data_IF_671327521692
#
_entry.id   IF_671327521692
#
_cell.length_a   1.000
_cell.length_b   1.000
_cell.length_c   1.000
_cell.angle_alpha   90.00
_cell.angle_beta   90.00
_cell.angle_gamma   90.00
#
_symmetry.space_group_name_H-M   'P 1'
#
loop_
_entity.id
_entity.type
_entity.pdbx_description
1 polymer ?
#
# COMPACT_ATOMS: atom_id res chain seq x y z
N UNK A 1 -11.45 23.91 -21.81
CA UNK A 1 -12.55 23.47 -22.02
C UNK A 1 -13.40 23.44 -21.34
N UNK A 2 -14.91 24.06 -20.82
CA UNK A 2 -15.39 24.63 -20.09
C UNK A 2 -16.60 23.36 -19.59
N UNK A 3 -15.73 22.54 -18.43
CA UNK A 3 -16.96 21.21 -18.13
C UNK A 3 -17.89 22.33 -16.91
N UNK A 4 -18.61 21.99 -16.86
CA UNK A 4 -20.25 23.00 -16.25
C UNK A 4 -19.64 20.93 -14.53
N UNK A 5 -18.80 21.17 -14.02
CA UNK A 5 -18.83 20.72 -13.01
C UNK A 5 -18.45 21.37 -12.06
N UNK A 6 -18.37 21.51 -10.66
CA UNK A 6 -17.81 22.13 -9.78
C UNK A 6 -16.39 21.47 -9.32
N UNK A 7 -16.06 20.58 -10.17
CA UNK A 7 -14.33 19.58 -9.47
C UNK A 7 -13.41 20.33 -10.45
N UNK A 8 -12.31 20.48 -9.71
CA UNK A 8 -11.49 20.77 -10.40
C UNK A 8 -10.40 19.85 -10.56
N UNK A 9 -10.58 19.59 -12.67
CA UNK A 9 -10.92 18.66 -13.21
C UNK A 9 -9.62 19.29 -14.58
N UNK A 10 -8.65 18.58 -14.61
CA UNK A 10 -7.49 19.30 -16.07
C UNK A 10 -7.53 17.85 -16.67
N UNK A 11 -7.49 17.98 -17.88
CA UNK A 11 -7.67 17.11 -18.92
C UNK A 11 -6.19 16.92 -19.65
N UNK A 12 -5.34 16.19 -19.99
CA UNK A 12 -4.16 16.19 -20.43
C UNK A 12 -4.09 15.08 -21.47
N UNK A 13 -3.62 15.58 -22.54
CA UNK A 13 -3.95 14.29 -24.60
C UNK A 13 -2.57 14.44 -24.03
N UNK A 14 -2.51 12.97 -24.65
CA UNK A 14 -0.99 12.04 -24.80
C UNK A 14 -1.43 11.45 -25.93
N UNK A 15 -0.20 10.83 -26.14
CA UNK A 15 0.55 9.78 -27.30
C UNK A 15 -0.12 8.24 -27.17
N UNK A 16 -0.76 8.11 -25.92
CA UNK A 16 -1.18 7.20 -25.22
C UNK A 16 -2.65 6.40 -27.02
N UNK A 17 -2.37 5.04 -27.18
CA UNK A 17 -3.10 4.47 -28.36
C UNK A 17 -5.02 4.57 -27.90
N UNK A 18 -5.33 3.86 -26.83
CA UNK A 18 -6.72 3.24 -26.40
C UNK A 18 -7.14 3.50 -24.87
N UNK A 19 -6.18 4.27 -24.07
CA UNK A 19 -6.81 4.20 -22.60
C UNK A 19 -6.65 5.32 -22.15
N UNK A 20 -8.16 5.56 -21.16
CA UNK A 20 -7.92 6.76 -20.57
C UNK A 20 -7.59 6.71 -19.39
N UNK A 21 -7.08 7.35 -18.39
CA UNK A 21 -6.87 7.26 -17.23
C UNK A 21 -7.38 8.55 -15.76
N UNK A 22 -8.08 8.05 -15.28
CA UNK A 22 -8.68 9.38 -14.37
C UNK A 22 -7.38 9.15 -13.34
N UNK A 23 -7.39 10.23 -12.67
CA UNK A 23 -6.11 9.97 -10.95
C UNK A 23 -6.32 11.32 -10.47
N UNK A 24 -6.77 10.96 -9.28
CA UNK A 24 -6.91 11.95 -8.28
C UNK A 24 -5.29 12.67 -7.87
N UNK A 25 -5.23 13.63 -7.75
CA UNK A 25 -3.75 13.77 -7.04
C UNK A 25 -3.38 15.36 -6.89
N UNK A 26 -3.67 15.27 -5.30
CA UNK A 26 -3.48 16.53 -4.52
C UNK A 26 -4.88 17.48 -4.35
N UNK A 27 -6.09 16.81 -4.52
CA UNK A 27 -7.44 17.15 -4.43
C UNK A 27 -7.85 17.86 -5.70
N UNK A 28 -7.27 17.78 -6.70
CA UNK A 28 -7.11 17.77 -8.25
C UNK A 28 -7.51 16.11 -9.19
N UNK A 29 -8.30 16.60 -10.02
CA UNK A 29 -8.70 15.20 -10.95
C UNK A 29 -8.19 15.28 -12.15
N UNK A 30 -6.91 14.73 -12.79
CA UNK A 30 -6.22 14.55 -13.62
C UNK A 30 -6.90 13.92 -14.48
N UNK A 31 -7.57 14.06 -16.03
CA UNK A 31 -8.29 12.99 -16.73
C UNK A 31 -6.80 13.02 -17.70
N UNK A 32 -6.34 11.42 -18.00
CA UNK A 32 -5.05 11.62 -19.44
C UNK A 32 -5.99 11.00 -20.01
N UNK A 33 -6.20 11.61 -21.48
CA UNK A 33 -6.53 10.91 -22.61
C UNK A 33 -5.64 10.78 -24.17
N UNK A 34 -6.19 9.99 -25.00
CA UNK A 34 -5.19 10.13 -26.03
C UNK A 34 -5.65 11.02 -26.99
N UNK A 35 -4.69 11.70 -27.61
CA UNK A 35 -4.82 13.22 -27.98
C UNK A 35 -5.46 12.54 -29.24
N UNK A 36 -6.29 12.02 -29.79
CA UNK A 36 -7.41 11.34 -30.68
C UNK A 36 -8.92 11.43 -30.17
N UNK A 37 -9.27 11.49 -28.94
CA UNK A 37 -10.17 11.67 -28.37
C UNK A 37 -10.90 12.79 -28.58
N UNK A 38 -11.85 12.79 -28.55
CA UNK A 38 -12.87 14.37 -28.86
C UNK A 38 -13.17 14.75 -27.77
N UNK A 39 -13.61 16.04 -28.01
CA UNK A 39 -13.39 16.63 -26.20
C UNK A 39 -14.86 16.24 -26.06
N UNK A 40 -15.95 15.98 -26.86
CA UNK A 40 -17.00 15.48 -26.35
C UNK A 40 -17.43 13.78 -25.66
N UNK A 41 -16.53 13.30 -26.41
CA UNK A 41 -16.08 11.94 -25.54
C UNK A 41 -15.57 12.32 -24.39
N UNK A 42 -14.77 12.70 -24.39
CA UNK A 42 -13.75 12.90 -22.72
C UNK A 42 -15.03 13.61 -21.72
N UNK A 43 -16.07 14.42 -22.24
CA UNK A 43 -17.08 15.16 -21.51
C UNK A 43 -18.12 14.15 -20.73
N UNK A 44 -18.49 13.36 -21.61
CA UNK A 44 -18.83 11.78 -21.36
C UNK A 44 -18.66 11.10 -20.70
N UNK A 45 -17.04 10.54 -20.93
CA UNK A 45 -16.22 9.75 -20.08
C UNK A 45 -16.35 10.06 -18.45
N UNK A 46 -16.23 11.97 -18.07
CA UNK A 46 -16.25 12.21 -16.98
C UNK A 46 -17.47 12.35 -16.28
N UNK A 47 -18.62 12.67 -17.09
CA UNK A 47 -19.81 12.66 -16.61
C UNK A 47 -20.06 11.37 -16.19
N UNK A 48 -20.09 10.13 -16.90
CA UNK A 48 -20.23 8.80 -16.43
C UNK A 48 -19.36 8.52 -14.64
N UNK A 49 -18.30 8.96 -14.55
CA UNK A 49 -17.42 8.54 -13.46
C UNK A 49 -17.71 9.89 -12.63
N UNK A 50 -18.26 10.91 -12.77
CA UNK A 50 -18.64 11.91 -11.49
C UNK A 50 -18.77 11.61 -10.19
N UNK A 51 -19.74 10.36 -9.81
CA UNK A 51 -19.90 9.76 -8.91
C UNK A 51 -18.74 8.98 -8.23
N UNK A 52 -18.22 8.26 -8.92
CA UNK A 52 -16.80 7.72 -8.49
C UNK A 52 -15.48 8.63 -8.14
N UNK A 53 -15.66 9.81 -9.16
CA UNK A 53 -14.71 11.40 -8.73
C UNK A 53 -15.08 12.17 -7.55
N UNK A 54 -16.07 12.35 -7.43
CA UNK A 54 -16.94 13.01 -6.06
C UNK A 54 -16.68 11.62 -4.67
N UNK A 55 -16.52 10.50 -4.72
CA UNK A 55 -16.12 10.31 -3.81
C UNK A 55 -14.72 9.53 -3.67
N UNK A 56 -14.29 9.47 -4.40
CA UNK A 56 -12.53 9.76 -4.35
C UNK A 56 -12.06 11.25 -3.94
N UNK A 57 -12.58 12.43 -4.08
CA UNK A 57 -12.21 13.16 -3.65
C UNK A 57 -12.84 13.50 -1.95
N UNK A 58 -13.68 12.75 -1.65
CA UNK A 58 -14.24 13.10 -0.36
C UNK A 58 -13.02 12.28 0.70
N UNK A 59 -12.88 10.62 0.07
CA UNK A 59 -12.04 9.87 1.09
C UNK A 59 -10.76 10.87 0.70
N UNK A 60 -10.43 11.23 0.23
CA UNK A 60 -9.27 11.97 0.13
C UNK A 60 -8.66 12.96 0.76
N UNK A 61 -10.20 13.95 0.98
CA UNK A 61 -10.47 15.36 2.31
C UNK A 61 -10.38 14.66 3.22
N UNK A 62 -11.01 12.98 3.72
CA UNK A 62 -11.33 12.90 4.96
C UNK A 62 -10.00 12.35 5.67
N UNK A 63 -8.93 11.80 4.27
CA UNK A 63 -7.94 11.27 4.90
C UNK A 63 -7.18 12.21 5.85
N UNK A 64 -7.06 12.10 6.46
CA UNK A 64 -5.65 12.66 7.58
C UNK A 64 -4.58 12.53 7.20
N UNK A 65 -3.34 12.74 6.22
CA UNK A 65 -2.32 12.65 5.97
C UNK A 65 -1.86 12.33 7.30
N UNK A 66 -1.15 11.30 7.99
CA UNK A 66 -0.48 11.18 8.79
C UNK A 66 1.08 12.37 8.55
N UNK A 67 1.20 13.38 9.82
CA UNK A 67 2.14 13.40 10.65
C UNK A 67 3.83 13.27 9.69
N UNK A 68 4.72 13.70 8.67
CA UNK A 68 6.01 13.14 8.60
C UNK A 68 6.52 12.69 9.57
N UNK A 69 7.37 11.83 9.58
CA UNK A 69 7.93 11.05 10.94
C UNK A 69 9.53 11.69 11.00
N UNK A 70 10.00 12.47 12.38
CA UNK A 70 10.77 13.12 13.03
C UNK A 70 11.71 12.12 13.54
N UNK A 71 11.21 10.50 13.47
CA UNK A 71 12.34 9.87 14.05
C UNK A 71 12.87 10.05 15.24
N UNK A 72 12.35 10.54 15.96
CA UNK A 72 12.97 10.90 17.34
C UNK A 72 12.19 9.68 18.53
N UNK A 73 12.99 9.81 20.20
CA UNK A 73 12.76 9.07 20.94
C UNK A 73 11.13 9.15 21.56
N UNK A 74 10.48 8.01 21.80
CA UNK A 74 8.91 8.43 21.86
C UNK A 74 8.13 8.32 20.70
N UNK A 75 8.46 8.32 19.49
CA UNK A 75 7.29 8.35 18.68
C UNK A 75 6.94 7.39 17.95
N UNK A 76 6.01 7.30 17.71
CA UNK A 76 5.01 5.74 17.65
C UNK A 76 4.86 4.96 16.15
N UNK A 77 5.65 3.77 15.69
CA UNK A 77 5.33 2.75 14.95
C UNK A 77 5.03 1.96 15.18
N UNK A 78 4.12 1.82 14.34
CA UNK A 78 3.02 0.49 13.87
C UNK A 78 3.71 -0.37 13.59
N UNK A 79 3.45 -1.73 14.29
CA UNK A 79 4.01 -3.22 13.16
C UNK A 79 2.49 -4.35 13.66
N UNK A 80 2.09 -4.92 12.89
CA UNK A 80 1.26 -5.50 12.77
C UNK A 80 -0.08 -5.21 13.50
N UNK A 81 -0.37 -3.60 13.12
CA UNK A 81 -1.58 -2.94 13.69
C UNK A 81 -1.65 -2.82 15.02
N UNK A 82 0.06 -2.73 16.01
CA UNK A 82 0.75 -2.69 17.32
C UNK A 82 1.29 -1.28 17.20
N UNK A 83 0.97 -0.72 17.68
CA UNK A 83 1.39 0.86 18.24
C UNK A 83 3.21 0.11 19.17
N UNK A 84 4.31 1.12 18.52
CA UNK A 84 5.58 0.65 19.73
C UNK A 84 6.31 1.86 19.35
N UNK A 85 6.86 2.24 20.58
CA UNK A 85 7.65 3.65 20.73
C UNK A 85 9.15 3.21 20.50
N UNK A 86 9.64 3.91 19.59
CA UNK A 86 10.84 4.18 19.63
C UNK A 86 11.71 4.85 20.70
N UNK A 87 12.86 4.09 20.96
CA UNK A 87 13.66 4.50 21.94
C UNK A 87 15.17 4.25 21.32
N UNK A 88 15.72 5.33 20.69
CA UNK A 88 16.99 5.58 20.57
C UNK A 88 18.08 5.91 21.80
N UNK A 89 19.61 4.71 21.29
CA UNK A 89 20.39 4.89 22.26
C UNK A 89 22.01 4.81 21.87
N UNK A 90 22.17 6.04 22.35
CA UNK A 90 23.66 6.52 21.95
C UNK A 90 24.53 5.45 22.13
N UNK A 91 25.86 5.54 20.70
CA UNK A 91 26.86 4.27 20.95
C UNK A 91 26.27 3.01 21.07
N UNK A 92 25.22 3.04 20.40
CA UNK A 92 24.31 1.52 20.19
C UNK A 92 24.98 0.80 19.01
N UNK A 93 24.52 -0.21 18.50
CA UNK A 93 25.01 -1.39 17.76
C UNK A 93 24.59 -0.95 16.16
N UNK A 94 23.58 -0.29 16.13
CA UNK A 94 22.76 -0.01 14.93
C UNK A 94 22.10 -0.93 14.69
N UNK A 95 21.64 -1.62 15.60
CA UNK A 95 20.67 -3.30 15.27
C UNK A 95 19.16 -2.30 16.26
N UNK A 96 18.10 -2.74 15.19
CA UNK A 96 16.79 -2.48 15.72
C UNK A 96 16.04 -4.04 16.26
N UNK A 97 15.93 -3.36 17.68
CA UNK A 97 15.22 -4.71 18.35
C UNK A 97 13.77 -4.11 19.38
N UNK A 98 12.68 -5.22 18.99
CA UNK A 98 12.04 -4.90 19.18
C UNK A 98 11.90 -5.34 21.22
N UNK A 99 11.37 -5.00 21.96
CA UNK A 99 11.61 -4.89 23.32
C UNK A 99 10.36 -4.41 24.25
N UNK A 100 9.05 -5.70 23.95
CA UNK A 100 7.73 -5.30 25.41
C UNK A 100 6.92 -4.31 23.89
N UNK A 101 7.14 -3.32 24.52
CA UNK A 101 6.38 -1.86 23.82
C UNK A 101 7.17 -0.93 22.97
N UNK A 102 8.57 -1.44 22.81
CA UNK A 102 9.30 -0.36 22.32
C UNK A 102 9.99 -1.22 21.27
N UNK A 103 10.41 -0.06 19.93
CA UNK A 103 11.36 -0.35 18.79
C UNK A 103 12.73 -0.01 19.57
N UNK A 104 13.29 -0.38 19.81
CA UNK A 104 14.85 -0.31 20.35
C UNK A 104 16.09 0.19 19.10
N UNK A 105 16.31 1.49 19.36
CA UNK A 105 17.81 1.55 17.71
C UNK A 105 18.97 2.18 18.46
N UNK A 106 20.17 1.46 18.74
CA UNK A 106 21.43 1.94 18.74
C UNK A 106 21.75 2.89 17.60
N UNK A 107 22.42 4.26 18.14
CA UNK A 107 22.97 4.90 16.94
C UNK A 107 23.98 5.24 17.08
N UNK A 108 25.21 5.91 16.37
CA UNK A 108 26.54 6.23 16.74
C UNK A 108 26.31 7.83 17.28
N UNK A 109 26.86 8.33 18.25
CA UNK A 109 26.76 9.70 19.03
C UNK A 109 27.57 10.80 18.39
N UNK A 110 28.63 10.58 17.27
CA UNK A 110 28.86 11.44 16.10
C UNK A 110 28.28 12.13 15.57
N UNK A 111 26.92 11.54 15.31
CA UNK A 111 26.46 11.98 14.01
C UNK A 111 25.59 12.99 14.12
N UNK A 112 25.47 13.65 13.05
CA UNK A 112 25.02 15.54 13.36
C UNK A 112 22.77 15.30 13.59
N UNK A 113 22.61 15.96 13.57
CA UNK A 113 20.90 15.52 14.09
C UNK A 113 20.10 15.30 12.36
N UNK A 114 20.45 15.63 11.61
CA UNK A 114 20.04 15.52 10.49
C UNK A 114 20.60 14.17 9.57
N UNK A 115 21.58 13.28 10.29
CA UNK A 115 22.26 12.35 9.73
C UNK A 115 21.95 11.21 10.84
N UNK A 116 21.92 11.31 11.95
CA UNK A 116 21.08 10.85 12.86
C UNK A 116 19.27 10.46 12.62
N UNK A 117 18.62 11.11 11.95
CA UNK A 117 17.37 11.12 11.44
C UNK A 117 17.69 9.92 10.27
N UNK A 118 18.14 10.47 9.11
CA UNK A 118 18.29 9.45 8.49
C UNK A 118 18.96 8.45 8.42
N UNK A 119 19.81 8.05 9.46
CA UNK A 119 20.43 6.91 9.81
C UNK A 119 19.08 5.70 10.76
N UNK A 120 18.42 6.55 11.08
CA UNK A 120 17.09 5.96 11.96
C UNK A 120 16.13 5.60 10.92
N UNK A 121 16.09 6.47 10.25
CA UNK A 121 15.12 5.87 9.47
C UNK A 121 15.18 4.67 8.33
N UNK A 122 16.55 4.57 7.93
CA UNK A 122 17.09 3.50 7.04
C UNK A 122 17.02 2.32 7.70
N UNK A 123 17.84 2.29 8.99
CA UNK A 123 17.91 0.90 10.10
C UNK A 123 16.05 0.70 10.48
N UNK A 124 15.19 1.46 10.72
CA UNK A 124 13.66 0.82 10.49
C UNK A 124 13.14 0.40 9.56
N UNK A 125 13.28 1.33 8.09
CA UNK A 125 12.66 0.59 7.00
C UNK A 125 13.70 -0.95 6.94
N UNK A 126 15.10 -0.83 7.01
CA UNK A 126 15.40 -2.44 7.02
C UNK A 126 15.24 -3.43 8.08
N UNK A 127 14.92 -2.74 9.27
CA UNK A 127 13.81 -3.64 9.94
C UNK A 127 12.76 -4.51 9.55
N UNK A 128 11.96 -2.81 8.98
CA UNK A 128 10.41 -3.62 8.48
C UNK A 128 10.36 -4.17 7.10
N UNK A 129 11.35 -4.43 6.39
CA UNK A 129 11.65 -5.15 5.50
C UNK A 129 12.18 -6.79 5.66
N UNK A 130 13.07 -6.24 6.57
CA UNK A 130 13.41 -8.18 7.72
C UNK A 130 11.85 -8.92 7.31
N UNK A 131 11.64 -8.34 8.40
CA UNK A 131 10.23 -8.69 9.17
C UNK A 131 9.15 -8.70 8.12
N UNK A 132 9.00 -8.18 7.62
CA UNK A 132 7.95 -8.18 6.43
C UNK A 132 8.35 -9.72 5.41
N UNK A 133 9.57 -9.54 4.77
CA UNK A 133 9.37 -10.86 4.05
C UNK A 133 9.63 -12.07 4.77
N UNK A 134 10.02 -12.02 6.00
CA UNK A 134 9.87 -13.17 6.82
C UNK A 134 8.15 -13.39 7.79
N UNK A 135 7.68 -12.57 7.57
CA UNK A 135 6.16 -12.92 8.28
C UNK A 135 5.32 -12.88 7.04
N UNK A 136 5.40 -12.39 5.73
CA UNK A 136 4.59 -12.73 4.54
C UNK A 136 4.96 -13.97 4.03
N UNK A 137 6.31 -14.41 4.36
CA UNK A 137 6.73 -16.06 3.40
C UNK A 137 6.07 -16.92 4.51
N UNK A 138 6.06 -16.46 5.70
CA UNK A 138 5.62 -17.89 6.72
C UNK A 138 3.74 -17.67 6.34
N UNK A 139 3.03 -16.47 6.39
CA UNK A 139 1.51 -16.61 6.12
C UNK A 139 1.55 -17.28 4.83
N UNK A 140 2.07 -16.71 3.52
CA UNK A 140 1.92 -17.63 2.40
C UNK A 140 2.22 -19.49 2.11
N UNK A 141 2.98 -19.84 3.40
CA UNK A 141 3.39 -21.20 3.46
C UNK A 141 2.18 -21.65 3.84
N UNK A 142 1.42 -20.82 5.25
CA UNK A 142 0.26 -21.40 5.64
C UNK A 142 -0.61 -21.68 5.00
N UNK A 143 -1.15 -20.56 4.45
CA UNK A 143 -2.25 -20.06 2.81
C UNK A 143 -2.47 -20.65 1.29
N UNK A 144 -0.84 -21.33 1.23
CA UNK A 144 -0.61 -22.06 0.06
C UNK A 144 -0.87 -23.44 0.15
N UNK A 145 -0.74 -24.13 1.26
CA UNK A 145 -1.54 -25.10 1.46
C UNK A 145 -3.33 -25.33 1.93
N UNK A 146 -3.35 -24.01 2.37
CA UNK A 146 -5.28 -24.29 2.15
C UNK A 146 -5.55 -24.19 0.87
N UNK A 147 -5.30 -23.27 -0.28
CA UNK A 147 -5.29 -22.95 -1.41
C UNK A 147 -4.75 -23.73 -2.03
N UNK A 148 -3.90 -24.84 -1.99
CA UNK A 148 -3.01 -26.37 -2.77
C UNK A 148 -2.60 -25.69 -4.29
N UNK A 149 -2.11 -24.12 -3.61
CA UNK A 149 -1.33 -23.60 -4.77
C UNK A 149 0.26 -23.47 -4.35
N UNK A 150 1.49 -23.20 -5.32
CA UNK A 150 3.20 -23.42 -4.47
C UNK A 150 3.69 -22.05 -5.38
N UNK A 151 3.52 -20.86 -4.89
CA UNK A 151 4.68 -19.67 -5.78
C UNK A 151 5.78 -20.22 -5.72
N UNK A 152 6.09 -19.66 -6.91
CA UNK A 152 7.61 -19.95 -7.67
C UNK A 152 8.31 -19.14 -6.64
N UNK A 153 7.97 -18.07 -6.54
CA UNK A 153 8.90 -16.78 -5.45
C UNK A 153 7.97 -15.94 -4.80
N UNK A 154 9.16 -15.63 -3.58
CA UNK A 154 8.21 -14.86 -2.88
C UNK A 154 9.03 -13.72 -2.61
N UNK A 155 8.97 -12.12 -3.19
CA UNK A 155 9.90 -11.01 -2.81
C UNK A 155 8.95 -9.74 -2.07
N UNK A 156 9.69 -9.05 -2.34
CA UNK A 156 9.21 -7.49 -1.37
C UNK A 156 9.75 -6.53 -2.45
N UNK A 157 8.60 -5.82 -2.51
CA UNK A 157 8.39 -4.35 -3.35
C UNK A 157 8.56 -3.16 -3.17
N UNK A 158 8.53 -1.85 -3.28
CA UNK A 158 8.28 -0.77 -2.61
C UNK A 158 7.07 -0.26 -3.70
N UNK A 159 6.22 -1.03 -3.66
CA UNK A 159 4.69 -0.41 -4.96
C UNK A 159 4.20 0.98 -4.46
N UNK A 160 3.77 1.81 -5.33
CA UNK A 160 3.18 3.34 -5.18
C UNK A 160 1.80 2.98 -5.02
N UNK A 161 1.22 1.94 -5.57
CA UNK A 161 -0.47 1.77 -5.72
C UNK A 161 -1.05 0.90 -5.31
N UNK A 162 -0.16 -1.07 -5.20
CA UNK A 162 -0.82 -1.71 -4.54
C UNK A 162 0.06 -2.35 -3.70
N UNK A 163 -0.90 -3.55 -3.34
CA UNK A 163 0.07 -4.12 -1.75
C UNK A 163 0.64 -5.35 -2.22
N UNK A 164 0.33 -6.08 -3.36
CA UNK A 164 1.18 -7.04 -3.74
C UNK A 164 0.54 -7.46 -5.22
N UNK A 165 1.57 -8.59 -6.18
CA UNK A 165 1.24 -8.75 -7.13
C UNK A 165 1.74 -10.13 -7.49
N UNK A 166 0.89 -10.80 -8.28
CA UNK A 166 1.52 -12.03 -8.74
C UNK A 166 1.55 -12.27 -10.39
N UNK A 167 2.54 -12.80 -10.79
CA UNK A 167 2.79 -12.66 -12.35
C UNK A 167 2.45 -14.23 -12.85
N UNK A 168 1.93 -14.68 -13.60
CA UNK A 168 1.29 -16.00 -14.38
C UNK A 168 2.72 -16.81 -14.17
N UNK A 169 3.31 -16.44 -13.92
CA UNK A 169 4.80 -17.37 -13.82
C UNK A 169 4.60 -17.93 -11.83
N UNK A 170 3.41 -17.64 -11.85
CA UNK A 170 3.39 -17.46 -10.13
C UNK A 170 4.66 -17.26 -9.16
N UNK A 171 5.16 -15.52 -9.48
CA UNK A 171 6.23 -14.94 -9.15
C UNK A 171 4.98 -13.65 -7.82
N UNK A 172 5.12 -14.25 -6.56
CA UNK A 172 4.33 -13.53 -5.54
C UNK A 172 5.35 -12.19 -5.36
N UNK A 173 5.01 -10.83 -5.32
CA UNK A 173 5.57 -9.62 -4.73
C UNK A 173 4.91 -9.11 -4.20
N UNK A 174 5.25 -8.59 -2.52
CA UNK A 174 4.45 -8.05 -1.78
C UNK A 174 4.92 -6.20 -1.29
N UNK A 175 3.96 -5.21 -1.29
CA UNK A 175 4.42 -3.96 -0.65
C UNK A 175 4.81 -4.57 0.50
N UNK A 176 6.52 -3.90 0.76
CA UNK A 176 6.93 -4.30 2.72
C UNK A 176 5.85 -3.42 3.29
N UNK A 177 5.38 -2.25 3.05
CA UNK A 177 4.14 -1.53 4.05
C UNK A 177 3.44 -1.80 4.72
N UNK A 178 2.90 -3.20 3.89
CA UNK A 178 1.82 -3.96 4.87
C UNK A 178 1.84 -4.72 6.02
N UNK A 179 2.94 -4.72 6.09
CA UNK A 179 3.11 -5.49 7.52
C UNK A 179 3.22 -4.27 8.65
N UNK A 180 3.13 -3.18 8.44
CA UNK A 180 2.14 -1.55 9.64
C UNK A 180 0.66 -2.37 9.13
N UNK A 181 -0.17 -3.02 8.84
CA UNK A 181 -1.71 -3.24 9.22
C UNK A 181 -1.30 -4.39 9.86
N UNK A 182 -2.88 -4.04 10.23
CA UNK A 182 -3.29 -5.20 11.36
C UNK A 182 -3.37 -6.51 10.89
N UNK A 183 -2.65 -7.71 11.57
CA UNK A 183 -2.63 -9.26 11.33
C UNK A 183 -3.47 -9.54 10.35
N UNK A 184 -4.80 -9.54 10.40
CA UNK A 184 -6.19 -9.98 9.48
C UNK A 184 -5.98 -9.24 7.95
N UNK A 185 -5.60 -7.76 7.54
CA UNK A 185 -5.01 -7.38 6.53
C UNK A 185 -4.31 -7.60 6.10
N UNK A 186 -3.16 -8.35 6.73
CA UNK A 186 -1.64 -8.67 6.06
C UNK A 186 -2.41 -9.85 5.49
N UNK A 187 -2.89 -11.12 6.25
CA UNK A 187 -3.51 -12.14 5.47
C UNK A 187 -4.35 -12.03 4.57
N UNK A 188 -5.16 -11.13 3.88
CA UNK A 188 -6.07 -10.50 3.31
C UNK A 188 -5.31 -10.77 2.45
N UNK A 189 -4.57 -10.20 2.37
CA UNK A 189 -3.18 -9.23 0.74
C UNK A 189 -2.60 -10.97 0.40
N UNK A 190 -2.45 -11.42 1.61
CA UNK A 190 -1.62 -12.75 1.33
C UNK A 190 -2.42 -13.65 0.56
N UNK A 191 -3.57 -13.97 1.13
CA UNK A 191 -4.20 -15.01 0.04
C UNK A 191 -4.76 -14.24 -0.76
N UNK A 192 -5.06 -12.95 -1.16
CA UNK A 192 -5.57 -12.22 -2.51
C UNK A 192 -4.52 -11.89 -3.63
N UNK A 193 -3.24 -12.23 -3.33
CA UNK A 193 -2.32 -12.77 -3.72
C UNK A 193 -1.80 -13.83 -4.48
N UNK A 194 -2.17 -15.26 -3.70
CA UNK A 194 -1.99 -16.44 -4.09
C UNK A 194 -3.41 -16.67 -4.63
N UNK A 195 -4.89 -16.19 -4.82
CA UNK A 195 -5.53 -16.74 -5.55
C UNK A 195 -5.43 -16.36 -6.46
N UNK A 196 -4.59 -15.21 -6.95
CA UNK A 196 -3.99 -15.01 -8.50
C UNK A 196 -3.79 -16.15 -9.35
N UNK A 197 -3.55 -17.13 -8.79
CA UNK A 197 -2.30 -18.53 -8.80
C UNK A 197 -3.23 -19.31 -9.57
N UNK A 198 -4.93 -19.17 -8.95
CA UNK A 198 -6.00 -19.95 -9.72
C UNK A 198 -7.03 -19.03 -10.43
N UNK A 199 -7.00 -17.60 -10.65
CA UNK A 199 -7.78 -16.84 -11.09
C UNK A 199 -6.76 -15.60 -11.23
N UNK A 200 -6.26 -15.19 -12.51
CA UNK A 200 -5.51 -14.20 -12.56
C UNK A 200 -6.45 -12.97 -12.95
N UNK A 201 -7.87 -13.19 -12.90
CA UNK A 201 -8.51 -12.01 -13.31
C UNK A 201 -9.79 -11.85 -11.92
N UNK A 202 -10.02 -10.82 -11.66
CA UNK A 202 -11.23 -10.44 -10.22
C UNK A 202 -12.17 -10.81 -10.44
N UNK A 203 -12.79 -12.41 -10.95
CA UNK A 203 -13.90 -12.63 -12.01
C UNK A 203 -14.59 -13.08 -10.34
N UNK A 204 -16.10 -13.28 -10.57
CA UNK A 204 -16.95 -14.46 -9.48
C UNK A 204 -16.12 -15.08 -8.73
N UNK A 205 -15.54 -15.99 -9.81
CA UNK A 205 -14.93 -17.04 -9.38
C UNK A 205 -13.42 -16.67 -8.68
N UNK A 206 -12.80 -15.68 -8.92
CA UNK A 206 -11.57 -15.58 -7.77
C UNK A 206 -12.01 -15.14 -6.47
N UNK A 207 -13.10 -14.34 -6.69
CA UNK A 207 -14.07 -13.85 -5.17
C UNK A 207 -14.13 -14.58 -4.31
N UNK A 208 -15.13 -16.05 -4.90
CA UNK A 208 -14.82 -17.50 -4.23
C UNK A 208 -14.29 -17.88 -3.68
N UNK A 209 -12.79 -17.91 -4.34
CA UNK A 209 -11.57 -18.66 -3.90
C UNK A 209 -11.33 -17.64 -2.54
N UNK A 210 -11.16 -16.27 -2.69
CA UNK A 210 -11.02 -15.66 -1.49
C UNK A 210 -11.76 -15.67 -0.43
N UNK A 211 -13.11 -15.80 -0.47
CA UNK A 211 -13.97 -15.73 0.63
C UNK A 211 -14.03 -17.26 1.25
N UNK A 212 -13.72 -18.00 0.45
CA UNK A 212 -13.77 -19.73 1.27
C UNK A 212 -12.04 -19.97 2.18
N UNK A 213 -11.52 -18.77 1.86
CA UNK A 213 -10.29 -18.89 3.09
C UNK A 213 -10.39 -17.59 4.05
N UNK A 214 -10.93 -16.39 3.61
CA UNK A 214 -11.13 -14.84 4.32
C UNK A 214 -12.64 -14.80 3.86
N UNK A 215 -13.86 -15.32 4.60
CA UNK A 215 -14.96 -14.90 4.84
C UNK A 215 -14.85 -13.13 4.66
N UNK A 216 -14.81 -12.35 5.51
CA UNK A 216 -14.85 -11.57 5.80
C UNK A 216 -14.63 -10.06 4.95
N UNK A 217 -13.47 -10.89 4.05
CA UNK A 217 -12.47 -9.83 2.79
C UNK A 217 -12.69 -8.74 2.54
N UNK A 218 -14.04 -8.61 1.93
CA UNK A 218 -15.09 -7.39 1.95
C UNK A 218 -14.79 -6.22 2.89
N UNK A 219 -14.46 -6.76 4.68
CA UNK A 219 -14.60 -5.95 5.14
C UNK A 219 -12.91 -5.23 5.42
N UNK A 220 -11.91 -6.02 5.16
CA UNK A 220 -10.63 -5.73 4.99
C UNK A 220 -10.09 -4.97 3.43
N UNK A 221 -10.83 -5.28 2.44
CA UNK A 221 -10.61 -5.15 1.48
C UNK A 221 -10.97 -3.26 1.50
N UNK A 222 -12.03 -2.91 2.44
CA UNK A 222 -12.88 -1.71 2.54
C UNK A 222 -11.81 -0.86 3.50
N UNK A 223 -11.20 -1.33 4.49
CA UNK A 223 -10.27 -1.22 5.76
C UNK A 223 -8.65 -0.29 4.55
N UNK A 224 -8.44 -1.74 3.63
CA UNK A 224 -7.53 -1.11 3.02
C UNK A 224 -7.55 -0.08 2.23
N UNK A 225 -8.64 0.48 1.23
CA UNK A 225 -8.86 1.69 0.74
C UNK A 225 -8.59 2.77 1.92
N UNK A 226 -9.35 3.05 2.78
CA UNK A 226 -9.37 3.90 3.99
C UNK A 226 -8.14 4.05 4.56
N UNK A 227 -7.70 3.18 4.98
CA UNK A 227 -6.08 3.26 6.36
C UNK A 227 -4.93 2.80 5.11
N UNK A 228 -5.32 2.57 3.69
CA UNK A 228 -4.09 2.00 3.14
C UNK A 228 -2.94 2.93 2.92
N UNK A 229 -3.39 4.58 1.96
CA UNK A 229 -2.33 5.59 2.48
C UNK A 229 -1.26 5.81 4.07
N UNK A 230 -2.08 5.93 4.75
CA UNK A 230 -1.82 5.99 6.26
C UNK A 230 -0.51 5.09 6.57
N UNK A 231 -0.18 3.64 5.68
CA UNK A 231 0.88 2.71 6.43
C UNK A 231 1.99 2.81 5.42
N UNK A 232 2.67 3.69 6.25
CA UNK A 232 4.07 4.49 5.92
C UNK A 232 5.00 4.80 7.55
N UNK A 233 6.34 4.79 7.00
CA UNK A 233 7.61 4.24 8.25
C UNK A 233 7.97 5.84 8.35
#
# INVERSE_FOLDING_TARGET
MNLKTDLPIEVFKTDRRKTVCIKIVDGGVHVIVPKRLSDARVKDLILKRTSWIKQKLRIQSETVLPKPKEYVSGESFTYLGKNYKLKLIPNGDGEVKMKGKYLTLGYPKILSETDRQSFVKESLVGWYKGHALKRLTEKSNRYEKILRVTPRSISLKNYKSRWGSCSNSGEINFNWKIIIAPHHIVDYVVVHELCHMLEHNHSPKYWRHVQSVIPDYKMDRQWLKVNGMGLFV
#
